data_IF_319878964882
#
_entry.id   IF_319878964882
#
_cell.length_a   1.000
_cell.length_b   1.000
_cell.length_c   1.000
_cell.angle_alpha   90.00
_cell.angle_beta   90.00
_cell.angle_gamma   90.00
#
_symmetry.space_group_name_H-M   'P 1'
#
loop_
_entity.id
_entity.type
_entity.pdbx_description
1 polymer ?
#
# COMPACT_ATOMS: atom_id res chain seq x y z
N UNK A 1 -7.32 -1.92 -76.41
CA UNK A 1 -8.11 -0.58 -75.22
C UNK A 1 -7.11 0.65 -73.92
N UNK A 2 -7.65 1.44 -73.67
CA UNK A 2 -7.48 2.58 -73.09
C UNK A 2 -6.64 2.00 -71.56
N UNK A 3 -5.62 2.84 -71.23
CA UNK A 3 -4.95 3.26 -69.94
C UNK A 3 -5.81 3.44 -69.06
N UNK A 4 -5.94 3.16 -67.73
CA UNK A 4 -5.97 4.37 -66.82
C UNK A 4 -5.41 3.65 -65.43
N UNK A 5 -4.49 4.90 -64.57
CA UNK A 5 -4.06 4.91 -62.88
C UNK A 5 -4.82 5.36 -62.14
N UNK A 6 -4.91 4.56 -60.88
CA UNK A 6 -5.26 5.30 -59.64
C UNK A 6 -6.42 5.90 -58.94
N UNK A 7 -6.17 5.14 -57.65
CA UNK A 7 -6.70 5.60 -56.46
C UNK A 7 -8.45 4.79 -55.93
N UNK A 8 -8.14 4.38 -54.56
CA UNK A 8 -9.04 5.03 -53.63
C UNK A 8 -8.77 3.51 -52.57
N UNK A 9 -8.55 4.67 -51.43
CA UNK A 9 -8.78 4.33 -50.25
C UNK A 9 -7.78 3.42 -49.19
N UNK A 10 -7.20 4.09 -48.09
CA UNK A 10 -7.15 3.73 -46.96
C UNK A 10 -8.68 3.38 -46.02
N UNK A 11 -8.97 2.20 -45.27
CA UNK A 11 -9.66 2.19 -44.39
C UNK A 11 -8.72 1.16 -43.23
N UNK A 12 -8.06 1.95 -42.10
CA UNK A 12 -7.67 1.57 -40.89
C UNK A 12 -8.36 0.42 -40.28
N UNK A 13 -8.57 -0.97 -40.45
CA UNK A 13 -9.46 -1.68 -39.20
C UNK A 13 -8.81 -1.40 -37.69
N UNK A 14 -9.58 -0.31 -36.62
CA UNK A 14 -8.63 0.41 -35.74
C UNK A 14 -8.84 -0.84 -34.76
N UNK A 15 -7.60 -1.53 -34.24
CA UNK A 15 -8.09 -2.20 -32.94
C UNK A 15 -8.61 -1.60 -32.18
N UNK A 16 -9.58 -1.97 -31.49
CA UNK A 16 -9.61 -1.49 -30.25
C UNK A 16 -9.12 -1.41 -29.00
N UNK A 17 -7.96 -0.46 -29.31
CA UNK A 17 -7.06 -0.01 -27.84
C UNK A 17 -8.19 -0.15 -26.78
N UNK A 18 -7.46 -1.10 -26.07
CA UNK A 18 -8.22 -0.93 -24.30
C UNK A 18 -7.71 0.19 -23.56
N UNK A 19 -7.96 1.62 -23.58
CA UNK A 19 -7.22 2.17 -23.01
C UNK A 19 -6.67 2.15 -21.35
N UNK A 20 -7.14 1.47 -20.73
CA UNK A 20 -7.08 1.22 -19.28
C UNK A 20 -5.25 0.51 -18.84
N UNK A 21 -5.24 -0.34 -19.63
CA UNK A 21 -4.03 -1.40 -19.69
C UNK A 21 -2.27 -0.57 -20.10
N UNK A 22 -2.70 0.44 -20.98
CA UNK A 22 -1.59 0.94 -20.97
C UNK A 22 -1.00 1.81 -20.31
N UNK A 23 -1.56 2.37 -19.58
CA UNK A 23 -1.44 3.83 -18.43
C UNK A 23 -1.50 2.65 -16.87
N UNK A 24 -1.46 1.33 -16.77
CA UNK A 24 -0.94 0.97 -16.25
C UNK A 24 0.72 0.05 -16.10
N UNK A 25 0.70 -0.06 -17.16
CA UNK A 25 2.48 -0.78 -17.68
C UNK A 25 2.83 0.35 -18.01
N UNK A 26 2.77 1.61 -18.48
CA UNK A 26 3.88 2.75 -18.15
C UNK A 26 4.10 3.04 -16.99
N UNK A 27 3.41 2.89 -15.85
CA UNK A 27 3.94 3.10 -14.61
C UNK A 27 4.72 2.29 -13.90
N UNK A 28 4.46 0.88 -14.78
CA UNK A 28 5.12 -0.85 -13.95
C UNK A 28 6.99 -0.57 -14.55
N UNK A 29 7.48 -0.25 -15.80
CA UNK A 29 8.63 0.08 -16.61
C UNK A 29 9.45 0.87 -15.59
N UNK A 30 8.65 1.81 -14.50
CA UNK A 30 9.39 2.76 -13.85
C UNK A 30 10.11 1.74 -12.24
N UNK A 31 9.42 0.56 -11.83
CA UNK A 31 9.81 -0.28 -10.64
C UNK A 31 11.01 -1.01 -10.80
N UNK A 32 11.01 -1.34 -12.20
CA UNK A 32 12.46 -2.40 -12.39
C UNK A 32 11.97 -4.19 -12.51
N UNK A 33 10.73 -4.19 -12.42
CA UNK A 33 10.23 -5.36 -12.66
C UNK A 33 9.34 -5.80 -13.93
N UNK A 34 9.47 -7.06 -14.13
CA UNK A 34 8.74 -7.90 -15.52
C UNK A 34 7.40 -8.32 -15.06
N UNK A 35 6.84 -8.29 -16.09
CA UNK A 35 5.50 -8.99 -16.07
C UNK A 35 4.68 -9.67 -15.21
N UNK A 36 5.67 -11.39 -15.11
CA UNK A 36 5.69 -12.13 -14.86
C UNK A 36 5.56 -11.92 -13.00
N UNK A 37 7.12 -11.59 -12.67
CA UNK A 37 6.90 -10.79 -11.57
C UNK A 37 5.75 -10.16 -10.61
N UNK A 38 5.53 -8.92 -10.93
CA UNK A 38 4.34 -8.65 -10.74
C UNK A 38 2.73 -9.43 -10.73
N UNK A 39 2.59 -10.00 -11.42
CA UNK A 39 1.85 -11.57 -11.50
C UNK A 39 2.14 -12.49 -10.72
N UNK A 40 3.61 -12.25 -9.80
CA UNK A 40 3.89 -13.54 -8.61
C UNK A 40 3.11 -12.48 -7.60
N UNK A 41 3.79 -11.16 -7.36
CA UNK A 41 3.22 -10.02 -6.18
C UNK A 41 1.80 -10.50 -6.35
N UNK A 42 0.81 -10.02 -7.17
CA UNK A 42 -0.44 -10.00 -7.30
C UNK A 42 -1.13 -11.54 -6.65
N UNK A 43 -0.51 -12.40 -6.55
CA UNK A 43 -1.56 -13.64 -5.86
C UNK A 43 -1.20 -13.47 -4.06
N UNK A 44 -0.39 -12.53 -3.62
CA UNK A 44 -0.66 -12.50 -2.40
C UNK A 44 -0.88 -11.09 -1.69
N UNK A 45 -2.05 -9.94 -2.80
CA UNK A 45 -2.22 -8.82 -2.79
C UNK A 45 -3.67 -8.51 -1.29
N UNK A 46 -3.84 -9.91 -1.01
CA UNK A 46 -4.43 -9.63 0.48
C UNK A 46 -3.63 -9.41 1.67
N UNK A 47 -2.94 -10.29 1.57
CA UNK A 47 -1.74 -9.94 2.42
C UNK A 47 -1.20 -8.53 2.35
N UNK A 48 -0.79 -8.25 1.24
CA UNK A 48 -0.20 -6.61 1.55
C UNK A 48 -1.20 -5.68 1.90
N UNK A 49 -2.63 -5.61 1.41
CA UNK A 49 -3.42 -4.99 2.00
C UNK A 49 -3.66 -5.35 3.52
N UNK A 50 -3.47 -6.17 3.73
CA UNK A 50 -3.75 -6.16 5.21
C UNK A 50 -2.57 -6.26 6.29
N UNK A 51 -1.34 -5.95 5.58
CA UNK A 51 -0.41 -5.37 5.90
C UNK A 51 -0.20 -3.50 6.37
N UNK A 52 -1.28 -3.41 5.18
CA UNK A 52 -1.20 -1.59 5.51
C UNK A 52 -2.55 -1.15 6.59
N UNK A 53 -3.72 -2.25 6.54
CA UNK A 53 -4.70 -1.80 7.99
C UNK A 53 -4.15 -2.34 9.09
N UNK A 54 -3.17 -3.85 8.87
CA UNK A 54 -2.37 -3.82 10.53
C UNK A 54 -1.58 -2.46 10.77
N UNK A 55 -0.54 -2.24 10.18
CA UNK A 55 0.00 -0.99 10.48
C UNK A 55 -0.74 0.02 11.06
N UNK A 56 -1.93 0.79 10.12
CA UNK A 56 -2.84 1.37 10.71
C UNK A 56 -3.86 1.48 11.83
N UNK A 57 -3.91 -0.04 12.17
CA UNK A 57 -4.67 0.04 13.66
C UNK A 57 -3.42 -0.29 14.41
N UNK A 58 -2.10 -0.24 14.53
CA UNK A 58 -1.25 -0.62 15.55
C UNK A 58 -0.75 1.04 16.08
N UNK A 59 -0.72 1.81 14.66
CA UNK A 59 -0.65 3.11 14.56
C UNK A 59 -1.77 3.94 15.33
N UNK A 60 -2.94 3.16 15.88
CA UNK A 60 -4.45 3.72 16.03
C UNK A 60 -4.25 3.19 17.90
N UNK A 61 -3.54 3.00 17.97
CA UNK A 61 -3.63 2.05 19.56
C UNK A 61 -3.00 3.21 20.77
N UNK A 62 -3.28 3.06 21.96
CA UNK A 62 -3.06 3.96 23.00
C UNK A 62 -1.74 2.38 23.47
N UNK A 63 -0.57 3.20 24.45
CA UNK A 63 0.24 2.73 25.02
C UNK A 63 -0.75 0.89 25.54
N UNK A 64 -1.49 0.84 26.54
CA UNK A 64 -2.36 -0.16 26.98
C UNK A 64 -2.53 -0.65 26.02
N UNK A 65 -3.07 -0.64 24.67
CA UNK A 65 -3.53 -1.41 23.53
C UNK A 65 -2.36 -2.28 22.91
N UNK A 66 -0.92 -1.62 22.73
CA UNK A 66 -0.05 -1.76 21.80
C UNK A 66 1.07 -2.72 22.92
N UNK A 67 0.65 -2.65 24.36
CA UNK A 67 1.08 -3.28 25.24
C UNK A 67 0.08 -4.78 25.04
N UNK A 68 -0.99 -4.78 24.80
CA UNK A 68 -1.78 -5.89 24.82
C UNK A 68 -1.52 -6.59 23.64
N UNK A 69 -0.58 -6.10 22.78
CA UNK A 69 0.13 -7.12 21.35
C UNK A 69 0.99 -7.70 21.68
N UNK A 70 1.93 -7.52 22.83
CA UNK A 70 3.09 -8.52 23.18
C UNK A 70 3.53 -9.40 23.15
N UNK A 71 2.05 -10.46 23.07
CA UNK A 71 2.11 -12.00 22.88
C UNK A 71 1.92 -12.25 21.23
N UNK A 72 1.09 -11.49 20.55
CA UNK A 72 1.08 -11.62 19.30
C UNK A 72 2.41 -10.88 18.37
N UNK A 73 2.50 -9.93 19.19
CA UNK A 73 4.34 -9.36 18.15
C UNK A 73 5.42 -9.47 19.17
N UNK A 74 6.65 -9.39 18.97
CA UNK A 74 7.91 -9.75 19.36
C UNK A 74 8.16 -9.01 20.32
N UNK A 75 8.27 -7.68 19.47
CA UNK A 75 8.41 -6.39 19.98
C UNK A 75 7.30 -5.13 19.48
N UNK A 76 6.55 -4.88 20.25
CA UNK A 76 5.48 -4.16 19.66
C UNK A 76 5.98 -2.48 18.99
N UNK A 77 6.83 -1.71 19.70
CA UNK A 77 7.31 -0.81 19.48
C UNK A 77 8.33 -0.78 18.13
N UNK A 78 9.15 -1.97 17.84
CA UNK A 78 9.88 -2.04 16.84
C UNK A 78 9.07 -2.58 15.84
N UNK A 79 7.87 -3.39 15.91
CA UNK A 79 6.87 -4.00 15.22
C UNK A 79 5.98 -3.34 14.24
N UNK A 80 5.84 -1.54 14.87
CA UNK A 80 5.42 -0.80 14.29
C UNK A 80 5.78 -0.25 13.20
N UNK A 81 6.97 0.09 13.78
CA UNK A 81 7.84 0.66 12.11
C UNK A 81 8.51 -0.49 11.11
N UNK A 82 8.42 -1.91 11.52
CA UNK A 82 9.22 -2.93 10.77
C UNK A 82 7.23 -3.02 9.77
N UNK A 83 6.44 -3.28 10.37
CA UNK A 83 5.07 -3.78 9.38
C UNK A 83 4.56 -2.45 8.59
N UNK A 84 5.07 -1.13 9.49
CA UNK A 84 4.57 -0.08 8.38
C UNK A 84 5.73 0.03 7.42
N UNK A 85 7.13 -0.44 7.64
CA UNK A 85 8.16 -0.17 6.38
C UNK A 85 7.60 -1.38 5.51
N UNK A 86 7.38 -2.73 5.83
CA UNK A 86 7.17 -3.24 4.61
C UNK A 86 6.09 -3.42 4.18
N UNK A 87 4.99 -2.90 4.62
CA UNK A 87 3.48 -2.50 4.26
C UNK A 87 3.91 -1.08 2.57
N UNK A 88 4.79 -0.49 3.44
CA UNK A 88 5.31 0.42 1.76
C UNK A 88 6.26 0.02 1.15
N UNK A 89 6.85 -0.91 1.08
CA UNK A 89 7.65 -1.30 -0.08
C UNK A 89 6.76 -0.90 -0.97
N UNK A 90 7.58 -0.30 -2.32
CA UNK A 90 7.00 -0.05 -3.98
C UNK A 90 6.24 -1.05 -4.28
N UNK A 91 7.13 -1.68 -4.41
CA UNK A 91 6.23 -2.71 -5.39
C UNK A 91 5.15 -3.77 -4.73
N UNK A 92 5.08 -4.13 -2.97
CA UNK A 92 3.87 -4.22 -2.45
C UNK A 92 2.79 -3.82 -2.37
N UNK A 93 3.39 -2.29 -2.56
CA UNK A 93 2.62 -1.08 -2.04
C UNK A 93 1.31 -0.63 -3.45
N UNK A 94 1.95 -0.85 -4.54
CA UNK A 94 1.62 -0.47 -5.83
C UNK A 94 0.50 -1.52 -6.49
N UNK A 95 0.95 -2.76 -6.21
CA UNK A 95 0.25 -3.82 -5.54
C UNK A 95 -1.26 -3.84 -5.48
N UNK A 96 -1.15 -3.30 -3.90
CA UNK A 96 -2.63 -3.13 -3.69
C UNK A 96 -3.91 -1.88 -4.55
N UNK A 97 -2.77 -1.14 -5.07
CA UNK A 97 -3.56 0.01 -5.86
C UNK A 97 -3.93 -0.59 -7.35
N UNK A 98 -3.12 -1.71 -7.79
CA UNK A 98 -3.17 -1.84 -9.37
C UNK A 98 -4.41 -3.23 -9.49
N UNK A 99 -4.70 -3.60 -8.08
CA UNK A 99 -5.52 -4.94 -8.20
C UNK A 99 -6.66 -4.59 -7.54
N UNK A 100 -6.83 -2.63 -6.94
CA UNK A 100 -7.76 -2.53 -6.26
C UNK A 100 -8.28 -2.65 -5.49
N UNK A 101 -7.67 -3.05 -4.53
CA UNK A 101 -7.64 -3.29 -2.93
C UNK A 101 -8.44 -2.52 -2.26
N UNK A 102 -7.03 -1.23 -2.52
CA UNK A 102 -7.48 -0.09 -2.12
C UNK A 102 -7.87 0.99 -3.23
N UNK A 103 -8.75 2.26 -3.59
CA UNK A 103 -9.06 3.34 -4.60
C UNK A 103 -7.76 4.55 -4.92
N UNK A 104 -7.24 4.35 -5.82
CA UNK A 104 -6.20 4.93 -6.00
C UNK A 104 -6.35 6.60 -5.12
N UNK A 105 -7.30 6.92 -5.05
CA UNK A 105 -7.56 8.64 -4.66
C UNK A 105 -6.74 8.34 -3.11
N UNK A 106 -6.82 7.19 -2.15
CA UNK A 106 -6.67 7.30 -1.03
C UNK A 106 -4.72 6.92 -0.71
N UNK A 107 -3.98 6.74 -2.00
CA UNK A 107 -2.53 6.35 -2.27
C UNK A 107 -1.92 7.58 -1.40
N UNK A 108 -2.15 9.14 -2.09
CA UNK A 108 -1.14 10.52 -0.84
C UNK A 108 -1.76 10.33 0.08
N UNK A 109 -2.86 10.14 0.51
CA UNK A 109 -2.90 9.94 1.69
C UNK A 109 -2.12 8.82 3.06
N UNK A 110 -1.98 7.89 2.13
CA UNK A 110 -0.92 6.69 2.97
C UNK A 110 0.36 7.20 2.61
N UNK A 111 0.55 7.64 1.49
CA UNK A 111 1.95 7.78 1.23
C UNK A 111 2.73 9.25 2.67
N UNK A 112 1.42 10.25 2.46
CA UNK A 112 1.44 11.03 3.67
C UNK A 112 1.64 10.96 5.25
N UNK A 113 0.89 9.81 5.22
CA UNK A 113 0.93 8.86 6.70
C UNK A 113 2.33 8.45 6.82
N UNK A 114 2.79 7.77 6.34
CA UNK A 114 3.89 6.94 6.41
C UNK A 114 5.00 8.13 6.36
N UNK A 115 5.03 9.05 5.23
CA UNK A 115 6.18 10.24 5.70
C UNK A 115 5.81 10.71 7.16
N UNK A 116 4.71 11.16 7.77
CA UNK A 116 4.97 11.72 9.16
C UNK A 116 5.37 11.04 9.93
N UNK A 117 5.14 9.72 9.79
CA UNK A 117 5.99 8.71 10.54
C UNK A 117 7.32 8.35 10.96
N UNK A 118 8.28 8.25 8.98
CA UNK A 118 8.96 8.36 9.38
C UNK A 118 10.19 9.60 9.89
N UNK A 119 9.35 10.94 9.89
CA UNK A 119 9.74 12.38 10.10
C UNK A 119 9.10 12.64 11.85
N UNK A 120 9.01 10.92 12.40
CA UNK A 120 8.97 10.90 14.18
C UNK A 120 10.47 11.22 14.72
N UNK A 121 10.91 12.16 15.29
CA UNK A 121 11.79 12.32 16.00
C UNK A 121 12.58 11.26 16.74
N UNK A 122 13.53 10.19 16.53
CA UNK A 122 13.93 8.66 17.34
C UNK A 122 14.23 8.92 18.67
N UNK A 123 14.22 10.52 19.28
CA UNK A 123 14.41 10.81 20.96
C UNK A 123 12.85 10.17 20.91
N UNK A 124 12.14 10.47 20.61
CA UNK A 124 10.25 10.26 21.40
C UNK A 124 9.79 8.74 20.76
N UNK A 125 11.03 8.04 20.10
CA UNK A 125 10.31 7.12 19.73
C UNK A 125 10.97 5.64 21.33
N UNK A 126 9.69 6.00 22.05
CA UNK A 126 9.94 5.43 23.69
C UNK A 126 8.66 5.34 24.13
N UNK A 127 8.13 4.26 24.87
CA UNK A 127 6.99 3.68 25.58
C UNK A 127 6.59 5.26 26.32
N UNK A 128 7.28 5.79 27.48
CA UNK A 128 6.88 6.85 27.51
C UNK A 128 6.29 8.01 27.18
N UNK A 129 6.48 8.39 25.77
CA UNK A 129 5.94 9.21 25.03
C UNK A 129 4.77 9.40 23.83
N UNK A 130 4.24 7.54 23.54
CA UNK A 130 3.38 7.43 22.85
C UNK A 130 2.17 7.52 23.19
N UNK A 131 1.57 8.04 24.41
CA UNK A 131 0.40 8.75 24.87
C UNK A 131 0.61 10.16 24.90
N UNK A 132 1.67 10.83 25.55
CA UNK A 132 1.86 12.30 25.66
C UNK A 132 1.98 12.90 24.69
N UNK A 133 3.55 13.07 23.93
CA UNK A 133 3.74 13.35 23.08
C UNK A 133 2.63 13.78 21.90
N UNK A 134 2.82 15.37 21.46
CA UNK A 134 1.61 15.64 20.75
C UNK A 134 1.94 14.75 19.08
N UNK A 135 3.07 14.79 18.96
CA UNK A 135 3.59 13.99 17.59
C UNK A 135 2.53 12.68 17.33
N UNK A 136 2.79 11.84 18.53
CA UNK A 136 2.47 10.48 18.73
C UNK A 136 0.70 10.52 18.68
N UNK A 137 0.15 11.76 19.23
CA UNK A 137 -1.19 11.70 19.38
C UNK A 137 -1.95 12.00 17.76
N UNK A 138 -0.98 12.82 17.48
CA UNK A 138 -1.28 13.36 15.96
C UNK A 138 -1.31 12.31 15.03
N UNK A 139 -0.44 11.43 15.08
CA UNK A 139 0.16 10.25 13.88
C UNK A 139 -1.50 9.19 14.41
N UNK A 140 -1.37 9.32 15.98
CA UNK A 140 -2.44 8.15 16.04
C UNK A 140 -3.60 8.54 15.74
N UNK A 141 -4.28 9.88 15.47
CA UNK A 141 -5.70 10.38 14.48
C UNK A 141 -5.79 10.16 13.66
N UNK A 142 -4.39 10.70 12.99
CA UNK A 142 -4.31 10.32 11.36
C UNK A 142 -4.24 8.74 11.22
N UNK A 143 -3.95 7.90 11.59
CA UNK A 143 -4.22 6.98 11.15
C UNK A 143 -5.82 6.17 11.36
N UNK A 144 -6.13 6.86 12.57
CA UNK A 144 -8.02 6.33 12.71
C UNK A 144 -8.84 7.28 11.72
N UNK A 145 -8.57 8.24 11.39
CA UNK A 145 -9.51 9.16 10.24
C UNK A 145 -9.19 8.05 9.01
N UNK A 146 -7.43 7.35 8.95
CA UNK A 146 -7.40 6.74 7.48
C UNK A 146 -8.57 5.24 7.71
N UNK A 147 -8.08 4.64 8.41
CA UNK A 147 -8.92 3.51 8.98
C UNK A 147 -10.51 3.76 8.74
N UNK A 148 -11.43 4.72 9.02
CA UNK A 148 -12.33 5.95 8.70
C UNK A 148 -12.82 5.29 7.14
N UNK A 149 -11.55 6.50 6.69
CA UNK A 149 -12.00 6.38 5.42
C UNK A 149 -11.82 5.71 4.29
N UNK A 150 -10.85 4.49 4.66
CA UNK A 150 -10.90 3.29 4.18
C UNK A 150 -12.37 2.10 4.38
N UNK A 151 -13.40 2.59 5.40
CA UNK A 151 -14.22 2.08 5.60
C UNK A 151 -13.65 0.59 6.76
N UNK A 152 -12.97 0.91 6.92
CA UNK A 152 -12.69 -0.55 8.05
C UNK A 152 -12.98 -0.12 9.55
N UNK A 153 -13.97 -1.48 9.74
CA UNK A 153 -14.88 -0.84 10.98
C UNK A 153 -14.34 -1.66 12.22
N UNK A 154 -13.02 -2.42 12.44
CA UNK A 154 -12.76 -3.15 13.19
C UNK A 154 -11.26 -2.10 13.37
N UNK A 155 -10.83 -2.29 14.25
CA UNK A 155 -9.49 -2.01 15.56
C UNK A 155 -8.56 -3.06 15.82
N UNK A 156 -9.03 -4.06 15.43
CA UNK A 156 -8.35 -5.90 15.41
C UNK A 156 -7.42 -6.32 14.59
N UNK A 157 -5.93 -6.13 15.36
CA UNK A 157 -5.32 -6.68 14.14
C UNK A 157 -5.19 -7.81 13.96
N UNK A 158 -5.23 -8.41 12.56
CA UNK A 158 -5.34 -9.51 11.94
C UNK A 158 -4.37 -10.36 12.05
N UNK A 159 -4.41 -11.28 12.94
CA UNK A 159 -3.32 -12.70 12.66
C UNK A 159 -3.13 -13.57 11.65
N UNK A 160 -4.31 -13.63 10.85
CA UNK A 160 -4.75 -14.75 9.67
C UNK A 160 -3.25 -14.83 8.91
N UNK A 161 -2.94 -13.76 8.12
CA UNK A 161 -1.96 -13.99 7.36
C UNK A 161 -0.33 -14.28 8.21
N UNK A 162 0.01 -15.37 8.35
CA UNK A 162 1.76 -15.73 8.12
C UNK A 162 2.04 -15.25 7.43
N UNK A 163 3.51 -14.12 7.75
CA UNK A 163 4.46 -13.82 6.38
C UNK A 163 5.09 -14.63 5.41
N UNK A 164 5.09 -14.20 3.76
CA UNK A 164 5.35 -15.33 3.41
C UNK A 164 7.01 -14.65 2.86
N UNK A 165 7.76 -15.13 3.39
CA UNK A 165 9.42 -14.86 3.18
C UNK A 165 9.48 -15.41 1.77
N UNK A 166 9.79 -14.45 0.55
CA UNK A 166 10.13 -15.20 -0.58
C UNK A 166 11.47 -15.75 -0.53
N UNK A 167 12.37 -16.41 -0.45
CA UNK A 167 13.83 -16.92 -0.93
C UNK A 167 14.04 -16.46 -2.09
N UNK A 168 15.30 -16.02 -2.22
CA UNK A 168 16.27 -15.21 -3.08
C UNK A 168 16.60 -16.73 -3.62
#
# INVERSE_FOLDING_TARGET
>A
MKLNFFNKFFSTAKQKDKPENKTIIENLEDIGFTEEELLEYDKHVDFYYTNIINSLILYSYNVDQLDEMAPILIDPLAELYEELDYAFIPVLFETIFRNKRINESFKEDLLQFKKNVDDIPVEIWDWDFLDQHETWKNIRLEAEMLLNKLNIETRTYNTDYTTFLFKK
#
